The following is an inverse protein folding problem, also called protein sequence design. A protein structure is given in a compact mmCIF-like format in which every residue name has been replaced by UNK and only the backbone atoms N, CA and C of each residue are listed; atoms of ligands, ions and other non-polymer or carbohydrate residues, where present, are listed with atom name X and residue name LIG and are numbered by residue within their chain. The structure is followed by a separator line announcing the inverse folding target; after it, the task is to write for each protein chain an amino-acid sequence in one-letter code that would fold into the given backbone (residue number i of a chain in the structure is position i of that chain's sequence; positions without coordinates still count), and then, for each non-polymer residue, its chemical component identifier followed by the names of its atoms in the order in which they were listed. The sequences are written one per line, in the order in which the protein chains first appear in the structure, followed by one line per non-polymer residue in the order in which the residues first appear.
data_IF_348558847752
#
_entry.id   IF_348558847752
#
_cell.length_a   1.000
_cell.length_b   1.000
_cell.length_c   1.000
_cell.angle_alpha   90.00
_cell.angle_beta   90.00
_cell.angle_gamma   90.00
#
_symmetry.space_group_name_H-M   'P 1'
#
loop_
_entity.id
_entity.type
_entity.pdbx_description
1 polymer ?
#
# COMPACT_ATOMS: atom_id res chain seq x y z
N UNK A 1 11.05 19.69 -40.68
CA UNK A 1 11.10 18.36 -40.20
C UNK A 1 11.35 18.25 -38.90
N UNK A 2 10.59 17.25 -38.44
CA UNK A 2 11.01 17.20 -37.40
C UNK A 2 11.63 16.75 -36.32
N UNK A 3 12.31 17.09 -34.95
CA UNK A 3 12.48 15.77 -34.16
C UNK A 3 11.11 15.47 -33.88
N UNK A 4 10.96 13.87 -34.34
CA UNK A 4 9.96 12.86 -33.73
C UNK A 4 10.25 13.02 -32.25
N UNK A 5 9.57 13.25 -31.19
CA UNK A 5 9.87 12.94 -30.00
C UNK A 5 9.19 11.39 -30.05
N UNK A 6 10.56 10.27 -29.75
CA UNK A 6 10.88 8.94 -29.80
C UNK A 6 9.84 8.63 -28.75
N UNK A 7 8.96 7.41 -29.41
CA UNK A 7 8.78 6.29 -27.85
C UNK A 7 9.10 6.30 -26.65
N UNK A 8 8.96 7.11 -25.92
CA UNK A 8 9.54 6.78 -24.26
C UNK A 8 8.48 7.95 -23.23
N UNK A 9 7.08 7.53 -22.84
CA UNK A 9 6.97 7.95 -22.03
C UNK A 9 7.56 7.38 -20.81
N UNK A 10 8.94 7.75 -20.53
CA UNK A 10 9.73 7.67 -19.14
C UNK A 10 8.84 8.59 -18.24
N UNK A 11 7.43 8.10 -17.35
CA UNK A 11 7.34 8.61 -16.77
C UNK A 11 8.28 8.58 -15.46
N UNK A 12 9.15 8.81 -15.24
CA UNK A 12 10.11 9.25 -14.24
C UNK A 12 9.00 8.93 -12.93
N UNK A 13 8.97 8.40 -11.74
CA UNK A 13 7.81 8.36 -10.63
C UNK A 13 8.25 9.73 -10.23
N UNK A 14 7.43 10.54 -10.34
CA UNK A 14 7.02 11.61 -9.68
C UNK A 14 7.69 11.79 -8.02
N UNK A 15 7.99 12.64 -7.67
CA UNK A 15 8.32 11.71 -5.97
C UNK A 15 6.99 12.43 -5.00
N UNK A 16 5.75 12.86 -5.57
CA UNK A 16 4.23 12.78 -5.00
C UNK A 16 3.85 11.29 -4.87
N UNK A 17 4.69 10.33 -4.98
CA UNK A 17 4.33 8.99 -5.28
C UNK A 17 4.49 8.50 -3.70
N UNK A 18 5.04 9.02 -2.25
CA UNK A 18 6.17 8.33 -1.65
C UNK A 18 4.96 8.11 -0.74
N UNK A 19 3.44 8.62 -0.86
CA UNK A 19 2.53 8.57 -0.33
C UNK A 19 1.91 7.37 -0.76
N UNK A 20 1.93 7.42 -1.63
CA UNK A 20 0.98 5.76 -2.13
C UNK A 20 1.68 4.56 -2.42
N UNK A 21 3.19 4.52 -2.42
CA UNK A 21 3.95 3.87 -2.10
C UNK A 21 3.98 2.96 -0.73
N UNK A 22 3.97 4.72 0.13
CA UNK A 22 3.37 3.52 1.53
C UNK A 22 2.37 3.07 2.06
N UNK A 23 0.95 3.34 1.27
CA UNK A 23 -0.24 2.94 1.04
C UNK A 23 -0.05 1.74 0.65
N UNK A 24 0.44 1.27 -0.45
CA UNK A 24 0.56 0.09 -1.38
C UNK A 24 1.50 -0.90 -0.97
N UNK A 25 2.35 -0.47 -0.03
CA UNK A 25 3.27 -1.36 0.99
C UNK A 25 2.65 -1.61 1.72
N UNK A 26 2.01 -0.49 3.05
CA UNK A 26 1.17 -1.30 4.32
C UNK A 26 0.13 -1.64 3.67
N UNK A 27 -0.69 -1.87 2.77
CA UNK A 27 -1.73 -2.66 2.54
C UNK A 27 -1.37 -4.38 1.91
N UNK A 28 -0.18 -4.09 1.57
CA UNK A 28 0.55 -5.39 0.70
C UNK A 28 0.64 -6.38 2.34
N UNK A 29 1.15 -5.53 2.80
CA UNK A 29 1.86 -6.28 4.05
C UNK A 29 0.73 -6.81 4.94
N UNK A 30 -0.07 -5.81 5.37
CA UNK A 30 -1.78 -6.24 5.96
C UNK A 30 -2.22 -7.71 5.50
N UNK A 31 -2.47 -7.79 4.14
CA UNK A 31 -2.93 -8.38 3.43
C UNK A 31 -1.97 -9.83 3.80
N UNK A 32 -1.10 -9.53 3.10
CA UNK A 32 0.21 -11.27 4.01
C UNK A 32 -0.04 -11.54 4.91
N UNK A 33 -0.07 -10.43 6.25
CA UNK A 33 -0.10 -11.04 7.61
C UNK A 33 -1.57 -11.39 7.57
N UNK A 34 -2.54 -11.28 6.55
CA UNK A 34 -4.24 -12.06 6.56
C UNK A 34 -4.89 -10.37 7.64
N UNK A 35 -4.64 -9.55 7.67
CA UNK A 35 -5.05 -8.34 8.14
C UNK A 35 -4.71 -8.09 10.14
N UNK A 36 -3.42 -9.07 10.04
CA UNK A 36 -2.71 -9.07 11.88
C UNK A 36 -1.66 -7.36 11.86
N UNK A 37 -2.68 -6.54 11.84
CA UNK A 37 -1.94 -5.38 12.84
C UNK A 37 -0.48 -5.53 13.39
N UNK A 38 -0.76 -6.45 14.50
CA UNK A 38 0.62 -6.92 15.32
C UNK A 38 1.53 -7.06 14.34
N UNK A 39 1.49 -8.19 13.73
CA UNK A 39 2.21 -9.00 12.44
C UNK A 39 3.03 -7.91 11.35
N UNK A 40 2.01 -7.23 11.15
CA UNK A 40 2.35 -6.41 9.68
C UNK A 40 3.25 -4.89 10.39
N UNK A 41 3.16 -4.59 11.91
CA UNK A 41 3.81 -3.55 12.12
C UNK A 41 4.83 -4.21 12.70
N UNK A 42 5.48 -5.60 12.89
CA UNK A 42 6.47 -6.10 13.09
C UNK A 42 7.50 -6.30 12.18
N UNK A 43 6.59 -6.11 10.56
CA UNK A 43 6.93 -6.73 9.49
C UNK A 43 7.69 -5.15 8.71
N UNK A 44 6.94 -4.67 8.94
CA UNK A 44 6.87 -3.04 8.52
C UNK A 44 8.15 -2.35 9.59
N UNK A 45 8.52 -3.01 10.65
CA UNK A 45 9.35 -2.19 11.62
C UNK A 45 9.11 -0.78 12.30
N UNK A 46 7.53 -0.83 12.75
CA UNK A 46 6.94 0.10 13.18
C UNK A 46 6.00 0.08 14.03
N UNK A 47 5.83 0.23 14.83
CA UNK A 47 4.84 0.51 16.47
C UNK A 47 3.28 0.25 15.33
N UNK A 48 2.30 -0.48 16.29
CA UNK A 48 1.15 -0.77 15.92
C UNK A 48 0.58 0.78 15.89
N UNK A 49 0.58 1.48 17.03
CA UNK A 49 -0.16 3.03 16.38
C UNK A 49 0.43 3.46 15.90
N UNK A 50 1.80 3.78 15.18
CA UNK A 50 2.35 4.31 13.73
C UNK A 50 1.32 3.57 12.49
N UNK A 51 1.38 2.35 12.78
CA UNK A 51 0.50 1.44 11.42
C UNK A 51 -0.75 1.82 11.95
N UNK A 52 -1.99 1.90 12.66
CA UNK A 52 -2.66 2.80 12.82
C UNK A 52 -3.08 4.05 12.25
N UNK A 53 -2.30 4.75 12.69
CA UNK A 53 -2.12 5.86 12.45
C UNK A 53 -2.21 5.96 10.90
N UNK A 54 -0.84 5.04 10.18
CA UNK A 54 -0.96 5.26 9.08
C UNK A 54 -1.87 4.87 7.85
N UNK A 55 -2.62 3.60 8.36
CA UNK A 55 -3.77 3.27 7.89
C UNK A 55 -5.27 4.20 7.63
N UNK A 56 -5.03 4.51 8.81
CA UNK A 56 -6.60 5.99 8.98
C UNK A 56 -6.24 7.24 8.20
N UNK A 57 -4.66 7.50 8.14
CA UNK A 57 -4.92 8.44 7.59
C UNK A 57 -4.71 8.34 5.16
N UNK A 58 -4.19 7.28 5.29
CA UNK A 58 -4.41 6.53 4.00
C UNK A 58 -5.67 5.97 3.59
N UNK A 59 -6.22 5.81 4.38
CA UNK A 59 -8.01 5.47 4.35
C UNK A 59 -7.99 4.08 3.85
N UNK A 60 -6.94 2.92 4.21
CA UNK A 60 -6.50 1.65 3.68
C UNK A 60 -7.74 1.36 3.95
N UNK A 61 -8.99 1.11 3.20
CA UNK A 61 -10.19 0.00 2.81
C UNK A 61 -9.65 -1.37 3.76
N UNK A 62 -9.94 -1.63 4.41
CA UNK A 62 -10.30 -3.65 4.81
C UNK A 62 -11.29 -3.96 3.54
N UNK A 63 -10.21 -5.42 3.21
CA UNK A 63 -11.02 -5.88 1.85
C UNK A 63 -12.26 -6.40 2.42
N UNK A 64 -13.81 -6.47 2.01
CA UNK A 64 -14.48 -7.48 2.15
C UNK A 64 -14.45 -9.09 2.62
N UNK A 65 -12.79 -9.40 2.04
CA UNK A 65 -12.74 -10.63 2.67
C UNK A 65 -12.62 -11.12 4.00
N UNK A 66 -12.50 -10.40 4.74
CA UNK A 66 -13.10 -10.40 6.28
C UNK A 66 -14.27 -11.27 6.58
N UNK A 67 -15.18 -10.48 5.44
CA UNK A 67 -16.64 -11.09 5.18
C UNK A 67 -16.61 -12.42 5.06
N UNK A 68 -15.92 -13.11 4.71
CA UNK A 68 -15.75 -14.33 3.61
C UNK A 68 -15.35 -15.43 3.92
N UNK A 69 -14.44 -15.34 5.08
CA UNK A 69 -14.06 -16.91 6.00
C UNK A 69 -14.41 -17.49 6.69
N UNK A 70 -15.43 -17.90 6.52
CA UNK A 70 -16.41 -18.98 7.38
C UNK A 70 -17.23 -19.53 6.25
N UNK A 71 -16.94 -19.65 4.57
CA UNK A 71 -16.98 -20.94 3.60
C UNK A 71 -16.07 -20.84 2.37
N UNK A 72 -15.17 -21.53 2.48
CA UNK A 72 -15.71 -23.03 2.00
C UNK A 72 -14.05 -23.78 2.22
#
# INVERSE_FOLDING_TARGET
PEPLHDRSATHVPQIDDLAELEKTTIQRVLNECGWNIRQAARRLGISRTTLYSKVRKHAIELPEQRRKKTSQ
#
